data_IF_621789175652
#
_entry.id   IF_621789175652
#
_cell.length_a   1.000
_cell.length_b   1.000
_cell.length_c   1.000
_cell.angle_alpha   90.00
_cell.angle_beta   90.00
_cell.angle_gamma   90.00
#
_symmetry.space_group_name_H-M   'P 1'
#
loop_
_entity.id
_entity.type
_entity.pdbx_description
1 polymer ?
#
# COMPACT_ATOMS: atom_id res chain seq x y z
N UNK A 1 0.78 -7.96 19.73
CA UNK A 1 -0.85 -7.44 19.05
C UNK A 1 -1.58 -9.11 19.06
N UNK A 2 -3.24 -9.21 19.15
CA UNK A 2 -4.08 -10.48 18.85
C UNK A 2 -4.14 -10.51 17.20
N UNK A 3 -4.29 -9.39 16.19
CA UNK A 3 -3.94 -9.10 14.91
C UNK A 3 -3.29 -8.71 14.08
N UNK A 4 -2.68 -9.05 13.28
CA UNK A 4 -1.11 -8.63 12.22
C UNK A 4 -2.17 -7.99 11.27
N UNK A 5 -1.30 -7.43 10.75
CA UNK A 5 -1.46 -7.12 9.04
C UNK A 5 -0.35 -6.64 8.42
N UNK A 6 -0.19 -6.60 7.29
CA UNK A 6 0.80 -6.48 6.13
C UNK A 6 -0.43 -6.07 4.79
N UNK A 7 0.44 -4.50 4.69
CA UNK A 7 -0.46 -3.48 3.54
C UNK A 7 0.74 -3.37 2.68
N UNK A 8 0.41 -3.89 1.77
CA UNK A 8 0.80 -4.27 0.15
C UNK A 8 0.65 -3.08 -0.69
N UNK A 9 1.49 -2.07 -1.06
CA UNK A 9 1.12 -0.93 -1.89
C UNK A 9 2.25 -1.32 -3.20
N UNK A 10 1.28 -1.22 -4.35
CA UNK A 10 2.27 -1.96 -5.73
C UNK A 10 1.65 -0.45 -6.39
N UNK A 11 2.92 0.71 -6.55
CA UNK A 11 2.99 1.69 -7.53
C UNK A 11 2.60 1.88 -8.33
N UNK A 12 1.49 2.79 -8.76
CA UNK A 12 1.03 3.21 -9.88
C UNK A 12 -0.04 2.20 -10.89
N UNK A 13 -0.34 1.23 -9.32
CA UNK A 13 -1.43 0.47 -10.33
C UNK A 13 -2.69 0.58 -10.45
N UNK A 14 -3.18 0.71 -11.87
CA UNK A 14 -4.37 0.74 -12.05
C UNK A 14 -5.68 -0.17 -12.34
N UNK A 15 -6.69 0.16 -11.57
CA UNK A 15 -7.52 -1.60 -11.89
C UNK A 15 -8.21 -2.14 -13.43
N UNK A 16 -7.85 -0.85 -14.31
CA UNK A 16 -7.91 -2.19 -15.44
C UNK A 16 -6.79 -2.37 -16.03
N UNK A 17 -5.60 -1.93 -15.98
CA UNK A 17 -4.09 -3.24 -15.87
C UNK A 17 -3.99 -4.09 -15.04
N UNK A 18 -4.61 -4.00 -13.81
CA UNK A 18 -4.17 -5.28 -13.32
C UNK A 18 -5.53 -6.41 -13.64
N UNK A 19 -6.66 -6.16 -13.99
CA UNK A 19 -7.66 -7.09 -14.72
C UNK A 19 -6.79 -7.60 -16.02
N UNK A 20 -5.88 -6.72 -17.04
CA UNK A 20 -5.43 -6.85 -17.94
C UNK A 20 -3.91 -7.71 -17.75
N UNK A 21 -3.53 -7.78 -16.68
CA UNK A 21 -1.67 -8.01 -16.30
C UNK A 21 -1.92 -9.86 -16.70
N UNK A 22 -3.06 -10.48 -17.21
CA UNK A 22 -2.88 -11.63 -17.17
C UNK A 22 -2.92 -12.92 -16.16
N UNK A 23 -2.14 -12.28 -14.73
CA UNK A 23 -2.54 -13.36 -13.76
C UNK A 23 -3.63 -14.00 -13.33
N UNK A 24 -3.53 -15.00 -13.01
CA UNK A 24 -4.82 -15.66 -12.66
C UNK A 24 -5.19 -15.39 -11.08
N UNK A 25 -3.66 -15.13 -10.15
CA UNK A 25 -4.63 -14.92 -8.95
C UNK A 25 -5.26 -13.57 -8.97
N UNK A 26 -5.04 -12.81 -9.29
CA UNK A 26 -6.31 -11.69 -9.40
C UNK A 26 -7.39 -11.83 -9.14
N UNK A 27 -7.85 -13.34 -10.06
CA UNK A 27 -9.44 -13.41 -9.57
C UNK A 27 -9.39 -14.41 -8.67
N UNK A 28 -8.52 -14.85 -8.12
CA UNK A 28 -8.29 -15.49 -7.01
C UNK A 28 -8.84 -14.67 -5.67
N UNK A 29 -8.04 -13.78 -5.80
CA UNK A 29 -8.16 -13.16 -4.62
C UNK A 29 -9.32 -12.21 -5.33
N UNK A 30 -10.06 -11.68 -5.66
CA UNK A 30 -11.03 -11.22 -6.06
C UNK A 30 -12.28 -11.97 -5.01
N UNK A 31 -12.28 -13.57 -5.38
CA UNK A 31 -12.74 -14.29 -4.91
C UNK A 31 -12.88 -14.61 -2.96
N UNK A 32 -11.45 -14.27 -2.71
CA UNK A 32 -11.06 -14.29 -1.49
C UNK A 32 -11.66 -13.22 -0.94
N UNK A 33 -10.97 -11.90 -0.66
CA UNK A 33 -11.25 -10.83 -0.84
C UNK A 33 -12.26 -9.83 -0.48
N UNK A 34 -12.73 -9.26 0.47
CA UNK A 34 -13.66 -8.21 0.11
C UNK A 34 -12.38 -6.88 -0.62
N UNK A 35 -13.16 -6.28 -2.05
CA UNK A 35 -12.64 -5.67 -2.26
C UNK A 35 -13.00 -4.54 -3.54
N UNK A 36 -12.71 -3.78 -3.86
CA UNK A 36 -12.87 -2.05 -4.86
C UNK A 36 -12.46 -2.17 -6.10
N UNK A 37 -12.73 -2.17 -6.88
CA UNK A 37 -11.87 -1.49 -8.12
C UNK A 37 -11.83 -0.03 -8.77
N UNK A 38 -12.98 0.92 -7.62
CA UNK A 38 -13.33 2.08 -7.82
C UNK A 38 -12.41 3.19 -6.58
N UNK A 39 -11.91 2.85 -5.79
CA UNK A 39 -11.06 3.79 -4.74
C UNK A 39 -10.59 4.34 -5.19
N UNK A 40 -11.29 5.45 -4.63
CA UNK A 40 -10.26 6.92 -4.88
C UNK A 40 -8.78 7.45 -3.89
N UNK A 41 -8.14 7.73 -4.77
CA UNK A 41 -6.55 8.35 -4.02
C UNK A 41 -6.68 10.03 -4.05
N UNK A 42 -6.04 10.57 -3.40
CA UNK A 42 -6.02 12.14 -2.96
C UNK A 42 -5.23 12.73 -4.16
N UNK A 43 -5.71 14.17 -4.25
CA UNK A 43 -4.85 14.86 -5.12
C UNK A 43 -3.47 16.29 -4.51
N UNK A 44 -2.34 16.23 -5.12
CA UNK A 44 -2.30 15.54 -6.32
C UNK A 44 -1.99 13.77 -6.26
N UNK A 45 -2.05 13.18 -7.20
CA UNK A 45 -1.92 11.61 -7.50
C UNK A 45 -0.08 10.93 -7.37
N UNK A 46 0.49 11.70 -6.96
CA UNK A 46 1.41 11.67 -6.50
C UNK A 46 2.16 10.85 -5.01
N UNK A 47 3.25 9.99 -5.70
CA UNK A 47 3.45 8.94 -4.57
C UNK A 47 4.03 9.37 -3.26
N UNK A 48 4.20 10.43 -3.00
CA UNK A 48 4.79 10.71 -1.52
C UNK A 48 3.80 11.28 -0.80
N UNK A 49 2.79 12.28 -1.04
CA UNK A 49 1.57 12.97 -0.98
C UNK A 49 0.55 11.52 -0.60
N UNK A 50 0.57 10.69 -1.34
CA UNK A 50 -0.49 9.67 -1.19
C UNK A 50 -0.12 8.71 -0.39
N UNK A 51 0.79 8.66 0.43
CA UNK A 51 1.66 7.64 0.90
C UNK A 51 1.27 8.25 2.40
N UNK A 52 1.55 9.50 2.35
CA UNK A 52 1.74 10.33 3.46
C UNK A 52 0.04 10.32 3.64
N UNK A 53 -0.67 10.51 2.51
CA UNK A 53 -2.30 10.97 3.21
C UNK A 53 -2.87 9.13 3.43
N UNK A 54 -2.28 7.88 2.81
CA UNK A 54 -2.19 6.45 3.16
C UNK A 54 -1.96 6.42 4.94
N UNK A 55 -0.71 6.88 4.98
CA UNK A 55 -0.19 6.31 7.00
C UNK A 55 -1.03 7.66 8.03
N UNK A 56 -1.27 8.48 7.43
CA UNK A 56 -1.63 9.58 8.12
C UNK A 56 -3.26 10.33 8.39
N UNK A 57 -4.01 9.46 7.23
CA UNK A 57 -5.60 9.32 6.81
C UNK A 57 -5.97 11.04 6.84
N UNK A 58 -5.21 11.91 6.43
CA UNK A 58 -5.69 12.99 6.09
C UNK A 58 -5.46 13.29 4.89
N UNK A 59 -5.83 14.45 3.58
CA UNK A 59 -5.19 15.13 2.48
C UNK A 59 -4.29 15.69 2.45
N UNK A 60 -3.60 16.02 1.20
CA UNK A 60 -2.06 16.69 1.34
C UNK A 60 -2.69 17.97 1.85
N UNK A 61 -3.35 18.83 1.48
CA UNK A 61 -3.60 20.33 2.22
C UNK A 61 -3.67 20.41 3.77
N UNK A 62 -3.32 19.13 4.49
CA UNK A 62 -3.87 18.77 6.04
C UNK A 62 -2.28 18.33 6.18
N UNK A 63 -1.10 17.66 5.72
CA UNK A 63 -0.24 17.31 6.15
C UNK A 63 0.73 17.85 5.69
N UNK A 64 0.62 18.76 4.36
CA UNK A 64 1.47 20.14 3.60
C UNK A 64 2.44 18.70 2.94
N UNK A 65 2.58 18.35 2.00
CA UNK A 65 3.06 17.28 1.62
C UNK A 65 2.32 17.14 0.03
N UNK A 66 2.91 17.98 -0.87
CA UNK A 66 2.38 17.72 -2.22
C UNK A 66 3.29 17.77 -3.27
N UNK A 67 4.57 17.05 -2.93
CA UNK A 67 5.58 16.72 -4.23
C UNK A 67 5.99 15.57 -3.40
N UNK A 68 7.22 15.48 -4.51
CA UNK A 68 8.20 13.78 -3.51
C UNK A 68 9.13 14.46 -3.01
N UNK A 69 9.06 15.67 -2.81
CA UNK A 69 10.22 16.09 -1.43
C UNK A 69 9.17 16.38 -0.18
N UNK A 70 9.59 15.40 0.73
CA UNK A 70 9.37 15.61 2.26
C UNK A 70 9.67 17.05 2.74
N UNK A 71 8.78 17.60 3.36
CA UNK A 71 8.71 18.89 4.13
C UNK A 71 8.21 18.58 5.75
N UNK A 72 9.08 18.89 6.82
CA UNK A 72 8.61 18.69 7.83
C UNK A 72 7.50 19.42 8.26
N UNK A 73 6.71 18.97 8.70
CA UNK A 73 5.12 19.43 9.09
C UNK A 73 5.18 19.81 10.63
N UNK A 74 4.91 21.83 9.97
CA UNK A 74 4.84 22.14 11.54
C UNK A 74 3.62 21.71 12.87
N UNK A 75 2.65 21.32 12.44
CA UNK A 75 2.06 20.65 13.20
C UNK A 75 1.84 18.96 12.97
N UNK A 76 2.63 17.66 12.95
CA UNK A 76 2.98 16.57 12.83
C UNK A 76 1.42 16.15 13.51
N UNK A 77 0.82 15.06 12.73
CA UNK A 77 -0.18 14.58 13.18
C UNK A 77 0.10 12.59 13.06
N UNK A 78 0.20 12.12 13.69
CA UNK A 78 0.35 11.37 14.21
C UNK A 78 -0.04 9.90 12.92
N UNK A 79 0.87 9.57 12.24
CA UNK A 79 0.62 8.32 11.56
C UNK A 79 0.80 6.86 12.19
N UNK A 80 0.45 6.29 10.94
CA UNK A 80 -0.54 4.41 11.30
C UNK A 80 1.13 3.78 12.17
N UNK A 81 2.28 4.46 11.96
CA UNK A 81 3.80 3.67 12.34
C UNK A 81 3.76 4.21 14.17
N UNK A 82 3.39 5.50 14.11
CA UNK A 82 3.57 6.12 15.34
C UNK A 82 2.06 5.46 16.27
N UNK A 83 0.84 5.27 16.10
CA UNK A 83 -0.15 4.92 16.94
C UNK A 83 0.46 3.26 17.08
N UNK A 84 1.04 2.92 16.26
CA UNK A 84 1.12 0.94 16.67
C UNK A 84 2.28 1.29 17.64
N UNK A 85 3.36 1.89 17.09
CA UNK A 85 4.25 2.02 18.67
C UNK A 85 3.79 2.34 19.74
N UNK A 86 3.26 3.46 20.02
CA UNK A 86 2.30 3.71 21.35
C UNK A 86 1.42 2.71 21.57
N UNK A 87 1.14 1.86 20.87
CA UNK A 87 -0.09 0.61 21.30
C UNK A 87 0.71 -0.20 21.73
N UNK A 88 2.07 -0.32 21.73
CA UNK A 88 3.66 -1.10 22.25
C UNK A 88 3.73 -2.27 20.79
N UNK A 89 3.02 -2.36 19.60
CA UNK A 89 3.10 -2.82 18.34
C UNK A 89 4.73 -3.24 18.06
N UNK A 90 5.12 -4.09 16.99
CA UNK A 90 6.23 -4.08 16.02
C UNK A 90 5.80 -4.06 14.87
N UNK A 91 6.24 -2.68 14.31
CA UNK A 91 5.82 -2.15 12.34
C UNK A 91 7.94 -2.38 11.89
N UNK A 92 7.53 -2.97 10.42
CA UNK A 92 8.45 -3.25 9.58
C UNK A 92 8.01 -2.94 8.30
N UNK A 93 9.19 -2.13 7.46
CA UNK A 93 8.91 -1.34 6.33
C UNK A 93 9.80 -2.03 5.31
N UNK A 94 9.46 -2.34 4.08
CA UNK A 94 10.19 -2.97 2.70
C UNK A 94 9.46 -1.88 1.70
N UNK A 95 10.71 -1.31 0.83
CA UNK A 95 10.57 -0.24 -0.12
C UNK A 95 12.06 0.21 -1.25
N UNK A 96 11.22 0.51 -2.54
CA UNK A 96 11.93 0.68 -3.59
C UNK A 96 12.19 1.74 -3.83
N UNK A 97 11.80 2.68 -3.19
CA UNK A 97 11.69 4.41 -3.61
C UNK A 97 12.38 5.14 -2.52
N UNK A 98 13.49 5.58 -2.11
CA UNK A 98 13.95 6.13 -1.09
C UNK A 98 13.20 7.31 -0.56
N UNK A 99 12.05 8.29 -1.15
CA UNK A 99 11.69 9.40 -0.24
C UNK A 99 10.71 8.63 1.09
N UNK A 100 10.03 7.42 0.88
CA UNK A 100 9.62 6.84 1.44
C UNK A 100 9.73 6.38 2.87
N UNK A 101 11.44 6.29 3.11
CA UNK A 101 11.95 6.56 4.87
C UNK A 101 11.10 7.91 5.77
N UNK A 102 10.33 8.67 4.79
CA UNK A 102 10.10 10.05 5.72
C UNK A 102 9.02 9.66 6.15
N UNK A 103 7.90 8.70 5.95
CA UNK A 103 6.87 8.27 6.24
C UNK A 103 6.32 8.02 7.33
N UNK A 104 7.42 7.62 8.36
CA UNK A 104 7.41 7.33 9.73
C UNK A 104 8.51 8.00 10.73
N UNK A 105 7.88 8.68 11.33
CA UNK A 105 9.32 9.25 12.37
C UNK A 105 10.17 8.11 13.06
N UNK A 106 11.50 8.60 13.64
CA UNK A 106 12.29 8.40 13.97
C UNK A 106 11.94 7.25 15.18
N UNK A 107 12.46 5.79 15.39
CA UNK A 107 12.22 4.79 15.98
C UNK A 107 10.48 4.60 16.23
N UNK A 108 10.01 4.59 15.13
CA UNK A 108 8.38 3.83 14.88
C UNK A 108 8.40 2.55 14.25
N UNK A 109 9.90 2.43 13.59
CA UNK A 109 10.05 1.27 12.66
C UNK A 109 11.44 0.40 13.78
N UNK A 110 10.35 -1.24 13.73
CA UNK A 110 11.97 -2.05 14.53
C UNK A 110 12.85 -2.75 13.22
N UNK A 111 12.20 -2.49 12.03
CA UNK A 111 13.48 -3.13 10.65
C UNK A 111 12.99 -2.34 10.16
N UNK A 112 13.71 -2.25 8.59
CA UNK A 112 13.39 -1.24 7.99
C UNK A 112 14.42 -1.50 6.91
N UNK A 113 14.03 -2.29 5.35
CA UNK A 113 14.85 -2.65 4.05
C UNK A 113 14.82 -1.44 2.94
N UNK A 114 15.57 -0.98 2.19
CA UNK A 114 15.66 0.02 1.21
C UNK A 114 16.26 -1.12 0.60
N UNK A 115 15.77 -1.02 -0.62
CA UNK A 115 16.63 -1.47 -1.95
C UNK A 115 16.14 -0.54 -3.62
N UNK A 116 17.20 0.14 -3.86
CA UNK A 116 16.64 0.58 -5.24
C UNK A 116 16.08 0.13 -5.84
N UNK A 117 14.92 0.52 -7.29
CA UNK A 117 14.20 -0.24 -8.08
C UNK A 117 15.12 -0.59 -9.22
N UNK A 118 16.00 0.50 -9.70
CA UNK A 118 16.43 -0.12 -10.77
C UNK A 118 18.42 -0.76 -9.69
N UNK A 119 18.52 -1.18 -8.83
CA UNK A 119 19.58 -1.71 -8.89
C UNK A 119 19.37 -3.36 -8.99
N UNK A 120 18.26 -3.83 -9.26
CA UNK A 120 18.13 -5.57 -9.75
C UNK A 120 17.17 -4.89 -10.81
N UNK A 121 17.26 -6.29 -12.09
CA UNK A 121 16.12 -6.29 -12.43
C UNK A 121 14.66 -6.98 -12.00
N UNK A 122 14.79 -7.53 -10.65
CA UNK A 122 13.63 -7.90 -9.87
C UNK A 122 13.51 -7.65 -8.25
N UNK A 123 13.72 -6.02 -7.91
CA UNK A 123 13.76 -5.47 -6.90
C UNK A 123 12.59 -6.00 -5.81
N UNK A 124 11.20 -5.66 -6.64
CA UNK A 124 10.19 -6.34 -5.51
C UNK A 124 9.88 -7.35 -4.95
N UNK A 125 10.79 -8.71 -6.28
CA UNK A 125 10.33 -10.19 -5.71
C UNK A 125 11.79 -9.92 -4.75
N UNK A 126 13.34 -9.50 -4.30
CA UNK A 126 13.65 -9.18 -3.76
C UNK A 126 13.02 -8.19 -2.40
N UNK A 127 12.55 -7.48 -2.28
CA UNK A 127 12.10 -7.17 -1.15
C UNK A 127 10.55 -7.49 -0.35
N UNK A 128 10.60 -8.12 -1.28
CA UNK A 128 9.48 -9.76 -0.87
C UNK A 128 9.92 -10.72 0.01
N UNK A 129 10.86 -11.24 -0.53
CA UNK A 129 11.72 -12.43 0.09
C UNK A 129 12.55 -12.21 1.36
N UNK A 130 12.95 -10.49 1.47
CA UNK A 130 12.90 -10.15 2.74
C UNK A 130 12.48 -9.80 3.85
N UNK A 131 10.92 -9.16 3.32
CA UNK A 131 9.68 -9.26 4.25
C UNK A 131 9.42 -10.04 4.55
N UNK A 132 9.26 -11.50 3.79
CA UNK A 132 9.16 -12.55 4.22
C UNK A 132 10.03 -13.33 5.66
N UNK A 133 11.30 -12.93 5.08
CA UNK A 133 12.46 -13.57 6.32
C UNK A 133 12.36 -13.07 7.34
N UNK A 134 12.06 -11.89 7.68
CA UNK A 134 11.72 -10.84 8.76
C UNK A 134 10.40 -11.20 9.42
N UNK A 135 9.41 -11.79 8.57
CA UNK A 135 7.70 -12.04 9.05
C UNK A 135 8.30 -12.97 9.65
N UNK A 136 8.94 -14.63 9.27
CA UNK A 136 9.46 -15.49 9.84
C UNK A 136 9.81 -15.69 10.72
N UNK A 137 11.20 -14.82 11.06
CA UNK A 137 12.12 -14.25 12.11
C UNK A 137 11.42 -13.57 12.88
N UNK A 138 11.14 -12.52 13.03
CA UNK A 138 10.69 -11.46 13.86
C UNK A 138 9.06 -11.59 14.21
N UNK A 139 8.27 -11.70 13.73
CA UNK A 139 6.56 -11.87 13.83
C UNK A 139 6.46 -10.85 14.00
N UNK A 140 6.33 -9.50 13.47
CA UNK A 140 5.91 -8.16 13.41
C UNK A 140 4.28 -7.58 13.76
N UNK A 141 3.86 -7.22 14.18
CA UNK A 141 2.77 -6.99 14.19
C UNK A 141 1.76 -6.19 12.86
N UNK A 142 2.88 -5.34 12.32
CA UNK A 142 2.80 -4.84 11.25
C UNK A 142 3.69 -4.25 9.65
N UNK A 143 3.14 -4.68 8.86
CA UNK A 143 4.44 -5.17 7.67
C UNK A 143 3.82 -4.06 6.74
N UNK A 144 4.36 -2.97 6.29
CA UNK A 144 4.53 -2.60 5.03
C UNK A 144 5.56 -2.73 4.15
N UNK A 145 4.60 -3.55 2.69
CA UNK A 145 5.84 -4.07 1.79
C UNK A 145 5.57 -2.95 0.79
N UNK A 146 6.47 -1.89 -0.02
CA UNK A 146 5.94 -1.38 -0.98
C UNK A 146 6.67 -1.84 -2.39
N UNK A 147 6.00 -1.84 -3.75
CA UNK A 147 6.62 -2.64 -5.05
C UNK A 147 6.21 -1.65 -5.70
N UNK A 148 7.51 -1.26 -6.35
CA UNK A 148 7.69 0.18 -7.25
C UNK A 148 7.84 0.28 -8.93
N UNK A 149 8.33 -1.42 -8.81
CA UNK A 149 8.87 -1.38 -10.64
C UNK A 149 7.40 -1.18 -11.18
N UNK A 150 5.90 -1.13 -10.81
CA UNK A 150 4.85 -1.00 -12.29
C UNK A 150 5.20 -0.18 -12.13
N UNK A 151 5.21 1.47 -11.26
CA UNK A 151 5.44 3.12 -11.39
C UNK A 151 6.76 3.22 -12.68
N UNK A 152 7.80 2.64 -12.22
CA UNK A 152 9.17 3.10 -12.57
C UNK A 152 9.44 2.68 -13.75
N UNK A 153 9.29 0.83 -14.23
CA UNK A 153 9.81 0.38 -14.93
C UNK A 153 8.80 0.36 -16.13
N UNK A 154 7.28 0.23 -15.48
CA UNK A 154 6.59 -0.48 -16.29
C UNK A 154 5.59 1.17 -16.53
N UNK A 155 5.41 1.71 -16.01
CA UNK A 155 4.75 3.21 -16.09
C UNK A 155 5.86 4.38 -17.00
N UNK A 156 6.77 4.62 -16.13
CA UNK A 156 7.54 5.83 -16.62
C UNK A 156 8.67 5.56 -18.02
N UNK A 157 9.02 4.26 -17.62
CA UNK A 157 9.90 3.64 -18.87
C UNK A 157 9.29 2.90 -19.97
N UNK A 158 7.91 2.89 -19.72
CA UNK A 158 7.52 1.93 -20.89
C UNK A 158 6.01 2.39 -21.25
N UNK A 159 5.58 3.16 -20.27
CA UNK A 159 4.38 3.73 -20.78
C UNK A 159 2.93 3.02 -19.57
N UNK A 160 1.99 3.60 -18.95
CA UNK A 160 0.81 3.07 -18.52
C UNK A 160 0.41 2.08 -19.86
N UNK A 161 -0.35 1.03 -19.20
CA UNK A 161 -1.05 -0.22 -20.25
C UNK A 161 -0.26 -0.32 -21.70
N UNK A 162 1.25 -0.47 -21.42
CA UNK A 162 2.15 -0.89 -22.37
C UNK A 162 1.92 -2.65 -21.83
N UNK A 163 2.68 -3.29 -22.50
CA UNK A 163 3.10 -4.90 -22.50
C UNK A 163 3.90 -4.75 -21.04
N UNK A 164 5.13 -3.94 -20.59
CA UNK A 164 5.95 -4.02 -19.63
C UNK A 164 4.98 -3.55 -18.57
N UNK A 165 4.20 -2.37 -18.88
CA UNK A 165 3.74 -1.96 -17.17
C UNK A 165 2.57 -3.42 -16.88
N UNK A 166 2.13 -4.12 -18.14
CA UNK A 166 1.14 -5.17 -17.64
C UNK A 166 1.75 -6.18 -16.98
N UNK A 167 3.17 -6.53 -17.68
CA UNK A 167 4.19 -7.60 -17.02
C UNK A 167 4.35 -7.34 -15.36
N UNK A 168 4.86 -5.88 -15.15
CA UNK A 168 5.41 -5.61 -14.14
C UNK A 168 4.15 -6.08 -12.67
N UNK A 169 2.67 -5.58 -13.10
CA UNK A 169 1.22 -5.65 -12.27
C UNK A 169 1.45 -7.66 -12.36
N UNK A 170 2.01 -8.01 -13.14
CA UNK A 170 1.77 -9.76 -13.27
C UNK A 170 2.85 -10.21 -12.67
N UNK A 171 3.80 -9.50 -12.47
CA UNK A 171 4.88 -10.29 -11.14
C UNK A 171 4.72 -9.32 -9.95
N UNK A 172 4.14 -8.30 -9.69
CA UNK A 172 3.52 -8.17 -8.55
C UNK A 172 2.50 -8.88 -7.86
N UNK A 173 1.50 -9.11 -9.18
CA UNK A 173 0.50 -10.54 -8.06
C UNK A 173 1.30 -11.58 -7.35
N UNK A 174 2.05 -12.07 -8.31
CA UNK A 174 3.46 -13.52 -7.88
C UNK A 174 3.69 -13.23 -6.54
N UNK A 175 4.50 -12.10 -6.17
CA UNK A 175 4.53 -11.09 -5.23
C UNK A 175 3.71 -11.34 -4.19
N UNK A 176 2.64 -10.34 -4.06
CA UNK A 176 1.04 -10.72 -3.33
C UNK A 176 1.13 -12.54 -3.02
N UNK A 177 0.83 -13.26 -4.07
CA UNK A 177 0.47 -14.81 -3.94
C UNK A 177 1.53 -15.28 -3.24
N UNK A 178 2.52 -15.19 -3.15
CA UNK A 178 4.00 -15.66 -1.93
C UNK A 178 4.07 -15.23 -0.74
N UNK A 179 2.93 -14.11 -0.61
CA UNK A 179 3.37 -13.34 1.10
C UNK A 179 2.13 -14.51 1.62
N UNK A 180 0.56 -14.16 1.01
CA UNK A 180 -0.45 -14.96 1.11
C UNK A 180 -0.27 -16.34 1.68
N UNK A 181 0.52 -17.27 0.50
CA UNK A 181 0.56 -18.52 0.80
C UNK A 181 1.64 -18.41 2.34
N UNK A 182 2.73 -17.76 2.25
CA UNK A 182 3.64 -18.30 3.30
C UNK A 182 3.45 -17.65 4.80
N UNK A 183 2.26 -16.81 4.90
CA UNK A 183 1.73 -16.11 6.40
C UNK A 183 0.72 -17.25 6.50
N UNK A 184 0.40 -17.92 6.44
CA UNK A 184 -1.07 -18.61 5.98
C UNK A 184 -2.23 -18.48 6.64
N UNK A 185 -2.52 -17.23 6.55
CA UNK A 185 -4.12 -16.47 7.27
C UNK A 185 -3.47 -16.03 8.81
N UNK A 186 -2.18 -16.09 9.20
CA UNK A 186 -1.43 -15.31 10.78
C UNK A 186 -1.70 -14.06 10.27
N UNK A 187 -1.79 -13.30 9.32
CA UNK A 187 -2.16 -11.71 8.73
C UNK A 187 -3.50 -11.52 8.28
N UNK A 188 -3.95 -10.39 8.29
CA UNK A 188 -4.96 -9.88 7.63
C UNK A 188 -3.91 -9.03 6.17
N UNK A 189 -4.34 -9.06 5.17
CA UNK A 189 -3.61 -8.58 3.95
C UNK A 189 -4.29 -7.70 3.40
N UNK A 190 -4.04 -6.39 3.08
CA UNK A 190 -4.07 -5.53 2.77
C UNK A 190 -3.38 -5.15 1.26
N UNK A 191 -4.06 -5.50 -0.13
CA UNK A 191 -2.98 -4.86 -1.49
C UNK A 191 -3.99 -3.30 -1.62
N UNK A 192 -3.15 -2.67 -1.99
CA UNK A 192 -3.60 -1.37 -2.98
C UNK A 192 -2.70 -0.47 -4.00
N UNK A 193 -3.23 0.44 -4.39
CA UNK A 193 -2.37 1.32 -5.28
C UNK A 193 -1.95 2.68 -4.25
N UNK A 194 -1.07 3.04 -4.65
CA UNK A 194 -1.01 4.53 -4.17
C UNK A 194 -1.91 5.69 -5.27
N UNK A 195 -1.95 5.41 -6.47
CA UNK A 195 -2.59 5.95 -7.79
C UNK A 195 -2.02 5.30 -8.90
N UNK A 196 -2.87 5.86 -9.94
CA UNK A 196 -2.71 5.03 -10.90
C UNK A 196 -1.59 5.99 -12.15
N UNK A 197 -2.13 6.25 -13.32
CA UNK A 197 -1.41 7.25 -14.24
C UNK A 197 -1.83 7.14 -15.56
N UNK A 198 -1.22 7.60 -16.13
CA UNK A 198 -1.28 7.79 -17.97
C UNK A 198 -0.08 7.97 -18.91
N UNK A 199 0.26 7.81 -19.91
CA UNK A 199 0.88 8.12 -20.76
C UNK A 199 2.34 7.46 -20.25
N UNK A 200 2.97 8.64 -19.74
CA UNK A 200 4.06 7.81 -19.33
C UNK A 200 4.63 8.79 -18.04
N UNK A 201 3.29 9.55 -17.41
CA UNK A 201 3.05 10.45 -16.62
C UNK A 201 1.62 10.23 -15.56
N UNK A 202 1.53 10.97 -13.94
CA UNK A 202 1.24 10.59 -12.87
C UNK A 202 1.00 11.98 -12.46
N UNK A 203 -0.11 12.42 -11.39
CA UNK A 203 0.02 13.32 -10.65
C UNK A 203 -1.31 14.01 -11.06
N UNK A 204 -1.92 13.87 -11.79
CA UNK A 204 -3.37 14.77 -12.58
C UNK A 204 -4.81 14.28 -11.66
N UNK A 205 -5.59 15.16 -11.78
CA UNK A 205 -7.54 14.95 -11.55
C UNK A 205 -7.38 13.73 -12.63
N UNK A 206 -7.02 13.32 -13.54
CA UNK A 206 -7.69 12.14 -14.45
C UNK A 206 -7.62 10.51 -13.87
N UNK A 207 -9.32 9.91 -14.49
CA UNK A 207 -9.52 9.10 -13.69
C UNK A 207 -8.61 7.75 -13.52
N UNK A 208 -8.17 8.15 -14.52
CA UNK A 208 -6.63 7.55 -14.30
C UNK A 208 -5.38 7.29 -13.86
N UNK A 209 -5.64 8.53 -12.83
CA UNK A 209 -3.88 8.71 -12.02
C UNK A 209 -5.39 8.46 -10.64
N UNK A 210 -6.37 8.90 -10.45
CA UNK A 210 -7.18 9.32 -9.43
C UNK A 210 -7.89 7.71 -8.43
N UNK A 211 -8.20 7.10 -9.46
CA UNK A 211 -9.01 5.19 -9.46
C UNK A 211 -7.85 4.30 -9.37
N UNK A 212 -7.80 3.87 -7.90
CA UNK A 212 -6.89 2.77 -7.35
C UNK A 212 -8.12 1.44 -7.18
N UNK A 213 -7.03 -0.07 -6.75
CA UNK A 213 -7.94 -1.11 -6.37
C UNK A 213 -7.39 -1.36 -5.06
N UNK A 214 -8.63 -1.76 -4.11
CA UNK A 214 -7.98 -1.66 -2.73
C UNK A 214 -8.45 -3.52 -2.61
N UNK A 215 -7.95 -4.53 -2.06
CA UNK A 215 -8.31 -5.73 -1.56
C UNK A 215 -7.89 -6.12 -0.48
N UNK A 216 -8.82 -6.67 0.41
CA UNK A 216 -8.90 -6.77 2.34
C UNK A 216 -9.07 -8.58 2.08
N UNK A 217 -7.87 -9.47 2.38
CA UNK A 217 -7.91 -10.79 3.06
C UNK A 217 -7.82 -11.09 4.13
N UNK A 218 -8.73 -11.66 5.21
CA UNK A 218 -8.40 -11.71 6.34
C UNK A 218 -9.78 -12.40 6.70
N UNK A 219 -9.67 -12.81 8.24
CA UNK A 219 -11.35 -13.22 8.74
C UNK A 219 -12.27 -12.24 9.15
N UNK A 220 -12.04 -10.90 8.90
CA UNK A 220 -12.39 -10.02 9.52
C UNK A 220 -13.37 -9.54 8.14
N UNK A 221 -13.06 -10.16 6.84
CA UNK A 221 -13.44 -9.57 5.79
C UNK A 221 -14.26 -10.61 4.86
N UNK A 222 -15.28 -10.99 4.07
CA UNK A 222 -16.26 -11.50 3.39
C UNK A 222 -15.33 -11.83 1.70
N UNK A 223 -15.33 -12.78 1.98
CA UNK A 223 -14.86 -13.31 0.26
C UNK A 223 -15.70 -12.56 -0.71
N UNK A 224 -15.40 -12.09 -1.95
CA UNK A 224 -16.05 -11.78 -2.78
C UNK A 224 -16.96 -10.89 -3.06
N UNK A 225 -17.11 -10.22 -1.57
CA UNK A 225 -17.30 -8.61 -1.07
C UNK A 225 -17.09 -7.24 -1.88
N UNK A 226 -17.97 -6.63 -2.17
CA UNK A 226 -17.54 -5.24 -2.87
C UNK A 226 -17.54 -4.42 -2.30
N UNK A 227 -16.87 -3.87 -2.26
CA UNK A 227 -16.67 -2.13 -1.34
C UNK A 227 -17.28 -0.78 -2.28
N UNK A 228 -17.96 0.08 -1.97
CA UNK A 228 -18.62 1.44 -2.09
C UNK A 228 -18.03 2.24 -1.62
N UNK A 229 -17.44 3.53 -2.42
CA UNK A 229 -17.49 4.81 -1.55
C UNK A 229 -16.22 4.77 -0.55
N UNK A 230 -14.75 4.00 -1.10
CA UNK A 230 -13.68 3.75 -0.65
C UNK A 230 -12.24 4.80 -1.52
N UNK A 231 -11.80 5.22 0.33
CA UNK A 231 -10.68 6.40 0.14
C UNK A 231 -9.60 6.03 0.46
N UNK A 232 -8.55 6.39 0.07
CA UNK A 232 -7.09 6.02 0.12
C UNK A 232 -6.90 6.00 1.66
N UNK A 233 -7.85 7.24 1.97
CA UNK A 233 -8.05 8.00 3.28
C UNK A 233 -8.07 6.72 4.96
N UNK A 234 -9.29 5.65 4.03
CA UNK A 234 -9.69 4.70 4.96
C UNK A 234 -8.50 3.64 5.05
N UNK A 235 -7.56 3.43 4.71
CA UNK A 235 -6.96 2.67 4.80
C UNK A 235 -5.96 2.19 6.55
N UNK A 236 -5.86 3.52 6.66
CA UNK A 236 -4.68 3.96 8.39
C UNK A 236 -6.21 3.41 9.60
N UNK A 237 -7.06 4.47 9.17
CA UNK A 237 -8.14 3.99 10.65
C UNK A 237 -9.11 1.88 10.22
N UNK A 238 -9.23 1.70 8.94
CA UNK A 238 -8.93 0.16 8.69
C UNK A 238 -8.57 -0.76 9.15
N UNK A 239 -6.68 0.04 9.13
CA UNK A 239 -6.08 -1.24 9.53
C UNK A 239 -6.02 -1.08 11.41
N UNK A 240 -5.53 0.36 11.95
CA UNK A 240 -6.11 0.46 13.20
C UNK A 240 -6.95 -0.76 14.05
N UNK A 241 -8.80 -0.38 13.38
CA UNK A 241 -9.28 -0.61 13.48
C UNK A 241 -9.43 -2.84 13.69
N UNK A 242 -8.36 -3.10 12.51
CA UNK A 242 -8.18 -4.62 12.76
C UNK A 242 -7.13 -5.04 13.88
N UNK A 243 -6.13 -3.99 14.27
CA UNK A 243 -5.09 -4.42 15.11
C UNK A 243 -5.24 -4.07 16.45
N UNK A 244 -6.91 -2.92 16.95
CA UNK A 244 -7.54 -3.35 18.17
C UNK A 244 -6.63 -2.12 18.72
N UNK A 245 -6.11 -0.63 18.26
CA UNK A 245 -5.58 0.01 18.65
C UNK A 245 -6.29 1.41 18.60
N UNK A 246 -5.62 2.53 18.88
CA UNK A 246 -6.71 3.65 18.82
C UNK A 246 -6.15 4.76 17.09
N UNK A 247 -7.07 4.63 16.57
CA UNK A 247 -6.78 5.75 15.71
C UNK A 247 -6.25 7.44 15.91
N UNK A 248 -5.77 7.75 15.52
CA UNK A 248 -4.85 9.07 15.87
C UNK A 248 -6.79 10.15 15.80
N UNK A 249 -6.94 11.49 16.78
CA UNK A 249 -7.80 11.99 16.63
C UNK A 249 -8.00 12.61 15.27
N UNK A 250 -6.83 13.16 14.67
CA UNK A 250 -7.12 14.02 13.38
C UNK A 250 -7.09 13.08 12.04
N UNK A 251 -7.42 12.34 12.26
CA UNK A 251 -7.70 11.05 11.10
C UNK A 251 -9.35 11.66 10.58
N UNK A 252 -9.08 11.93 9.39
CA UNK A 252 -10.68 12.04 8.66
C UNK A 252 -10.78 10.97 7.67
N UNK A 253 -10.36 9.69 7.47
CA UNK A 253 -10.88 8.13 6.83
C UNK A 253 -11.67 7.66 7.79
N UNK A 254 -12.72 6.38 7.72
CA UNK A 254 -13.35 5.81 8.53
C UNK A 254 -12.74 4.23 7.76
N UNK A 255 -13.42 3.20 9.11
CA UNK A 255 -12.89 2.10 9.01
C UNK A 255 -14.02 1.50 8.26
N UNK A 256 -13.02 0.36 7.42
CA UNK A 256 -14.07 -0.50 6.36
C UNK A 256 -14.50 -2.07 7.43
N UNK A 257 -14.03 -1.91 8.54
CA UNK A 257 -14.69 -3.03 9.11
C UNK A 257 -16.34 -2.60 9.26
N UNK A 258 -16.75 -4.07 9.06
CA UNK A 258 -18.84 -4.42 9.15
C UNK A 258 -19.24 -3.57 8.39
N UNK A 259 -18.81 -3.24 6.78
CA UNK A 259 -19.14 -2.89 5.70
C UNK A 259 -19.54 -3.74 4.71
#
# INVERSE_FOLDING_TARGET
MNNKVILISIDGMRPDGMLQCGNPFVEELMKMASYTLDARTVFPSVTLPCHMSMFHSVPPERHGITTNLYMPPVRPINGLFEQIKAAGGISAMFYGWEPLRDISRPGSLKAAEYKWAYSADNTDRILTNKALACIHEMKPDFVFLYMVETDEKGGHDNGWMSDAYLRCIHDAFNNVKAVIEQTKGEYTIIVTADHGGHDRNHGSDLKEDMTIPMFFYGKEFRGGHVLNDVSLLDLAPTIADIMDIPAAREWEGKSLLGK
#
